data_IF_365334587735
#
_entry.id   IF_365334587735
#
_cell.length_a   1.000
_cell.length_b   1.000
_cell.length_c   1.000
_cell.angle_alpha   90.00
_cell.angle_beta   90.00
_cell.angle_gamma   90.00
#
_symmetry.space_group_name_H-M   'P 1'
#
loop_
_entity.id
_entity.type
_entity.pdbx_description
1 polymer ?
#
# COMPACT_ATOMS: atom_id res chain seq x y z
N UNK A 1 54.38 -14.16 7.80
CA UNK A 1 54.28 -13.95 6.10
C UNK A 1 53.05 -13.63 6.08
N UNK A 2 52.14 -12.12 5.58
CA UNK A 2 50.85 -12.06 5.49
C UNK A 2 50.79 -11.79 3.50
N UNK A 3 49.71 -12.16 3.18
CA UNK A 3 49.59 -11.81 1.95
C UNK A 3 48.61 -10.55 1.99
N UNK A 4 49.22 -8.97 1.77
CA UNK A 4 49.18 -8.74 0.55
C UNK A 4 47.74 -7.99 0.03
N UNK A 5 47.42 -6.77 0.45
CA UNK A 5 46.52 -5.62 0.13
C UNK A 5 46.14 -5.47 -1.23
N UNK A 6 45.14 -5.02 -1.61
CA UNK A 6 44.40 -4.38 -2.53
C UNK A 6 44.14 -3.11 -2.72
N UNK A 7 44.12 -2.00 -2.70
CA UNK A 7 43.50 -1.17 -2.50
C UNK A 7 42.31 -0.81 -3.95
N UNK A 8 41.34 -0.15 -3.73
CA UNK A 8 40.38 -0.25 -4.20
C UNK A 8 40.58 0.77 -5.46
N UNK A 9 40.49 0.92 -6.92
CA UNK A 9 40.47 1.30 -8.15
C UNK A 9 39.39 1.78 -8.31
N UNK A 10 39.12 3.44 -7.98
CA UNK A 10 38.22 3.96 -9.26
C UNK A 10 38.01 4.28 -10.36
N UNK A 11 37.24 3.82 -10.91
CA UNK A 11 37.11 4.45 -12.51
C UNK A 11 35.47 4.48 -12.59
N UNK A 12 36.00 5.80 -12.80
CA UNK A 12 34.15 6.35 -13.47
C UNK A 12 33.90 5.73 -14.81
N UNK A 13 33.06 5.65 -15.14
CA UNK A 13 32.44 5.07 -16.51
C UNK A 13 30.73 5.94 -16.34
N UNK A 14 30.48 7.20 -16.66
CA UNK A 14 28.55 7.23 -16.66
C UNK A 14 28.34 6.55 -17.96
N UNK A 15 27.19 5.81 -17.45
CA UNK A 15 26.62 5.17 -18.11
C UNK A 15 25.31 6.41 -19.06
N UNK A 16 25.48 6.46 -19.95
CA UNK A 16 24.26 7.33 -20.97
C UNK A 16 23.30 6.15 -20.89
N UNK A 17 22.10 6.71 -20.53
CA UNK A 17 21.07 6.65 -20.70
C UNK A 17 20.90 6.21 -22.77
N UNK A 18 20.65 5.02 -23.55
CA UNK A 18 20.87 4.99 -24.30
C UNK A 18 18.56 5.79 -24.65
N UNK A 19 19.87 6.55 -25.84
CA UNK A 19 18.47 6.96 -26.92
C UNK A 19 18.09 5.92 -27.58
N UNK A 20 16.61 5.00 -27.32
CA UNK A 20 16.36 4.18 -28.61
C UNK A 20 15.64 5.04 -29.56
N UNK A 21 16.24 4.59 -30.81
CA UNK A 21 15.78 5.95 -31.73
C UNK A 21 14.18 5.78 -32.38
N UNK A 22 13.89 6.64 -33.16
CA UNK A 22 12.83 6.95 -34.27
C UNK A 22 13.27 6.00 -35.25
N UNK A 23 12.22 5.11 -35.71
CA UNK A 23 12.13 4.52 -37.29
C UNK A 23 10.45 4.80 -37.14
N UNK A 24 9.79 4.82 -38.81
CA UNK A 24 8.59 5.70 -38.64
C UNK A 24 7.82 4.88 -39.08
N UNK A 25 6.39 5.03 -38.77
CA UNK A 25 5.23 4.81 -39.11
C UNK A 25 4.71 6.06 -39.98
N UNK A 26 4.79 6.20 -41.27
CA UNK A 26 3.22 6.77 -41.91
C UNK A 26 2.19 5.89 -41.64
N UNK A 27 1.03 6.36 -41.92
CA UNK A 27 -0.07 5.38 -41.50
C UNK A 27 -1.28 6.44 -40.91
N UNK A 28 -2.19 7.27 -41.51
CA UNK A 28 -3.29 8.27 -40.95
C UNK A 28 -4.09 7.11 -40.24
N UNK A 29 -4.54 7.28 -38.86
CA UNK A 29 -5.55 6.97 -38.37
C UNK A 29 -5.77 7.24 -36.76
N UNK A 30 -6.62 8.47 -36.55
CA UNK A 30 -7.16 9.22 -35.29
C UNK A 30 -7.38 8.29 -34.04
N UNK A 31 -6.44 8.48 -33.17
CA UNK A 31 -7.27 7.51 -31.69
C UNK A 31 -6.45 8.41 -30.84
N UNK A 32 -6.73 9.37 -30.25
CA UNK A 32 -5.71 9.30 -28.75
C UNK A 32 -5.45 8.15 -28.23
N UNK A 33 -4.28 7.68 -27.77
CA UNK A 33 -3.98 6.45 -27.40
C UNK A 33 -3.75 6.93 -25.71
N UNK A 34 -4.08 6.30 -24.54
CA UNK A 34 -4.01 6.25 -24.03
C UNK A 34 -3.07 6.66 -22.53
N UNK A 35 -2.51 7.00 -23.77
CA UNK A 35 -0.65 7.53 -23.04
C UNK A 35 -1.00 9.26 -22.41
N UNK A 36 -0.13 9.46 -21.46
CA UNK A 36 0.30 11.02 -21.44
C UNK A 36 0.05 11.75 -22.60
N UNK A 37 -1.03 12.80 -23.03
CA UNK A 37 -0.83 13.73 -24.15
C UNK A 37 0.35 14.39 -24.39
N UNK A 38 2.00 14.32 -24.34
CA UNK A 38 3.08 15.07 -24.33
C UNK A 38 4.36 14.97 -25.01
N UNK A 39 4.23 15.72 -26.09
CA UNK A 39 5.00 16.64 -25.87
C UNK A 39 4.88 18.53 -25.65
N UNK A 40 3.62 18.81 -25.97
CA UNK A 40 3.25 20.19 -25.78
C UNK A 40 2.55 20.64 -24.78
N UNK A 41 2.40 21.51 -24.15
CA UNK A 41 1.93 22.00 -22.86
C UNK A 41 0.37 22.61 -23.49
N UNK A 42 -0.26 21.47 -23.51
CA UNK A 42 -2.09 22.07 -23.74
C UNK A 42 -2.76 23.35 -23.68
N UNK A 43 -2.73 24.32 -24.30
CA UNK A 43 -3.74 25.50 -24.02
C UNK A 43 -4.49 25.37 -22.59
N UNK A 44 -5.16 26.40 -22.39
CA UNK A 44 -5.62 26.58 -20.63
C UNK A 44 -7.15 26.18 -21.34
N UNK A 45 -7.56 26.51 -22.54
CA UNK A 45 -9.00 26.30 -22.93
C UNK A 45 -8.96 24.68 -22.76
N UNK A 46 -8.02 23.45 -23.26
CA UNK A 46 -7.93 22.68 -23.49
C UNK A 46 -8.41 21.86 -21.72
N UNK A 47 -7.64 22.54 -20.53
CA UNK A 47 -8.03 21.86 -19.37
C UNK A 47 -9.26 22.26 -18.84
N UNK A 48 -10.17 23.36 -19.90
CA UNK A 48 -12.05 23.95 -19.16
C UNK A 48 -12.00 23.09 -19.93
N UNK A 49 -11.97 22.73 -21.07
CA UNK A 49 -12.50 21.55 -21.88
C UNK A 49 -12.60 19.99 -21.14
N UNK A 50 -11.93 20.10 -20.72
CA UNK A 50 -12.24 18.72 -19.98
C UNK A 50 -12.46 18.53 -18.68
N UNK A 51 -12.37 20.02 -18.11
CA UNK A 51 -13.10 19.94 -16.68
C UNK A 51 -15.07 20.35 -17.00
N UNK A 52 -15.09 21.22 -18.12
CA UNK A 52 -16.50 21.43 -17.86
C UNK A 52 -17.81 20.25 -19.23
N UNK A 53 -16.81 19.29 -19.25
CA UNK A 53 -17.09 18.33 -20.26
C UNK A 53 -17.57 18.78 -21.53
N UNK A 54 -17.10 19.59 -22.35
CA UNK A 54 -17.15 20.23 -23.11
C UNK A 54 -16.86 19.34 -24.61
N UNK A 55 -15.35 18.66 -24.34
CA UNK A 55 -15.11 17.49 -25.13
C UNK A 55 -14.87 16.41 -24.39
N UNK A 56 -16.21 15.20 -24.79
CA UNK A 56 -16.04 14.30 -23.83
C UNK A 56 -14.89 13.35 -24.70
N UNK A 57 -14.54 13.20 -26.00
CA UNK A 57 -12.93 12.33 -25.92
C UNK A 57 -12.05 12.95 -25.20
N UNK A 58 -11.90 14.14 -24.85
CA UNK A 58 -10.75 14.38 -24.15
C UNK A 58 -11.08 13.87 -22.68
N UNK A 59 -11.98 14.24 -22.33
CA UNK A 59 -12.23 13.59 -20.64
C UNK A 59 -11.78 12.16 -20.77
N UNK A 60 -12.37 11.31 -21.98
CA UNK A 60 -12.12 10.01 -22.23
C UNK A 60 -10.58 9.17 -21.99
N UNK A 61 -10.04 9.98 -22.53
CA UNK A 61 -8.79 10.11 -22.76
C UNK A 61 -8.24 10.37 -21.16
N UNK A 62 -8.18 11.71 -20.54
CA UNK A 62 -7.57 11.56 -19.10
C UNK A 62 -8.40 10.31 -18.37
N UNK A 63 -9.74 9.79 -18.76
CA UNK A 63 -9.93 9.09 -17.92
C UNK A 63 -9.33 7.71 -17.99
N UNK A 64 -9.38 7.24 -19.00
CA UNK A 64 -8.30 6.16 -19.51
C UNK A 64 -6.42 6.09 -19.00
N UNK A 65 -6.37 7.39 -18.70
CA UNK A 65 -5.16 7.94 -18.07
C UNK A 65 -5.07 7.39 -16.83
N UNK A 66 -6.04 8.05 -15.90
CA UNK A 66 -6.37 8.08 -14.56
C UNK A 66 -6.83 6.42 -14.15
N UNK A 67 -6.70 5.53 -15.35
CA UNK A 67 -7.66 4.47 -14.60
C UNK A 67 -6.27 3.41 -14.76
N UNK A 68 -5.09 3.61 -15.97
CA UNK A 68 -4.38 3.14 -15.87
C UNK A 68 -3.35 3.11 -14.94
N UNK A 69 -2.90 4.69 -14.39
CA UNK A 69 -1.98 4.80 -13.45
C UNK A 69 -2.72 4.45 -11.99
N UNK A 70 -3.89 4.44 -11.74
CA UNK A 70 -4.07 4.29 -10.45
C UNK A 70 -5.19 3.49 -10.31
N UNK A 71 -5.25 2.52 -8.86
CA UNK A 71 -6.39 1.54 -9.06
C UNK A 71 -7.73 2.23 -8.89
N UNK A 72 -8.70 1.33 -9.32
CA UNK A 72 -10.41 1.30 -9.83
C UNK A 72 -11.01 2.84 -8.89
N UNK A 73 -11.16 2.38 -7.42
CA UNK A 73 -11.49 3.51 -6.15
C UNK A 73 -10.88 4.91 -5.91
N UNK A 74 -9.61 4.73 -6.59
CA UNK A 74 -8.44 6.10 -6.39
C UNK A 74 -8.90 6.85 -8.16
N UNK A 75 -8.88 5.80 -8.87
CA UNK A 75 -9.32 6.73 -10.34
C UNK A 75 -10.45 7.31 -10.20
N UNK A 76 -11.47 6.65 -9.35
CA UNK A 76 -12.72 7.53 -9.47
C UNK A 76 -12.88 8.99 -8.74
N UNK A 77 -12.01 8.38 -7.60
CA UNK A 77 -11.96 9.83 -6.68
C UNK A 77 -11.25 10.58 -7.07
N UNK A 78 -10.33 10.32 -7.96
CA UNK A 78 -9.43 11.00 -8.62
C UNK A 78 -10.57 12.15 -10.03
N UNK A 79 -10.86 10.87 -10.42
CA UNK A 79 -11.91 12.26 -11.76
C UNK A 79 -12.82 12.82 -11.09
N UNK A 80 -13.32 12.37 -10.01
CA UNK A 80 -14.53 13.21 -9.39
C UNK A 80 -13.90 14.36 -8.84
N UNK A 81 -12.80 14.39 -7.94
CA UNK A 81 -12.27 15.65 -7.37
C UNK A 81 -11.38 16.63 -8.80
N UNK A 82 -11.47 16.13 -9.88
CA UNK A 82 -10.48 16.88 -11.38
C UNK A 82 -11.94 17.22 -11.44
N UNK A 83 -12.94 16.82 -11.85
CA UNK A 83 -14.54 17.50 -11.96
C UNK A 83 -14.73 18.50 -11.91
N UNK A 84 -14.84 18.30 -10.20
CA UNK A 84 -15.10 19.53 -9.58
C UNK A 84 -14.51 20.80 -9.17
N UNK A 85 -13.46 20.53 -9.37
CA UNK A 85 -11.92 21.58 -8.93
C UNK A 85 -11.17 21.65 -9.91
N UNK A 86 -11.05 20.93 -10.78
CA UNK A 86 -9.81 21.12 -11.97
C UNK A 86 -10.09 22.65 -12.54
N UNK A 87 -11.17 23.51 -12.77
CA UNK A 87 -11.23 24.88 -12.84
C UNK A 87 -10.54 25.56 -12.09
N UNK A 88 -9.86 25.70 -10.67
CA UNK A 88 -8.79 25.92 -10.31
C UNK A 88 -7.41 25.93 -10.65
N UNK A 89 -7.44 24.99 -11.44
CA UNK A 89 -5.86 24.90 -12.29
C UNK A 89 -6.18 25.97 -13.20
N UNK A 90 -7.39 26.22 -13.92
CA UNK A 90 -7.59 27.26 -15.16
C UNK A 90 -7.45 28.72 -14.89
N UNK A 91 -7.97 29.19 -14.05
CA UNK A 91 -8.12 30.20 -12.85
C UNK A 91 -6.70 30.65 -12.35
N UNK A 92 -5.77 29.08 -12.09
CA UNK A 92 -4.42 29.69 -11.24
C UNK A 92 -4.30 30.57 -10.09
N UNK A 93 -5.95 30.02 -9.53
CA UNK A 93 -5.96 30.20 -7.86
C UNK A 93 -6.31 28.65 -6.95
N UNK A 94 -5.48 28.80 -6.62
CA UNK A 94 -5.76 27.57 -5.31
C UNK A 94 -6.30 27.82 -3.65
N UNK A 95 -6.50 29.34 -3.64
CA UNK A 95 -7.34 30.00 -2.51
C UNK A 95 -8.78 29.40 -2.09
N UNK A 96 -9.51 28.64 -3.01
CA UNK A 96 -10.48 27.82 -2.44
C UNK A 96 -10.02 26.47 -1.57
N UNK A 97 -8.83 26.01 -1.69
CA UNK A 97 -8.29 24.82 -1.28
C UNK A 97 -7.76 24.98 0.07
N UNK A 98 -7.57 26.34 0.53
CA UNK A 98 -7.30 26.40 2.08
C UNK A 98 -8.44 26.39 2.74
N UNK A 99 -9.83 26.82 2.44
CA UNK A 99 -10.97 26.22 3.77
C UNK A 99 -11.41 24.88 3.40
N UNK A 100 -11.04 24.22 2.43
CA UNK A 100 -10.86 22.63 2.66
C UNK A 100 -10.40 22.15 3.89
N UNK A 101 -10.81 21.11 4.52
CA UNK A 101 -10.40 20.46 5.99
C UNK A 101 -9.21 19.33 4.69
N UNK A 102 -7.87 19.74 5.98
CA UNK A 102 -6.63 18.62 5.39
C UNK A 102 -6.56 17.31 4.79
N UNK A 103 -7.90 16.55 4.78
CA UNK A 103 -7.99 15.04 4.02
C UNK A 103 -8.83 15.70 2.99
N UNK A 104 -9.46 16.66 2.81
CA UNK A 104 -10.68 16.85 1.61
C UNK A 104 -9.11 17.76 0.45
N UNK A 105 -8.46 18.70 1.13
CA UNK A 105 -7.29 19.30 0.29
C UNK A 105 -6.83 18.45 -0.28
N UNK A 106 -6.12 17.50 0.34
CA UNK A 106 -4.85 16.72 -0.30
C UNK A 106 -5.72 15.50 -1.02
N UNK A 107 -6.46 14.71 -1.37
CA UNK A 107 -7.50 14.61 -2.44
C UNK A 107 -7.64 15.61 -3.35
N UNK A 108 -8.13 16.84 -3.24
CA UNK A 108 -8.30 17.38 -4.55
C UNK A 108 -6.82 17.84 -5.18
N UNK A 109 -6.11 17.63 -4.49
CA UNK A 109 -3.88 18.48 -4.88
C UNK A 109 -3.55 17.13 -5.52
N UNK A 110 -4.18 15.97 -5.40
CA UNK A 110 -3.96 14.52 -6.00
C UNK A 110 -4.70 15.01 -7.15
N UNK A 111 -5.80 15.23 -7.24
CA UNK A 111 -6.39 15.00 -8.75
C UNK A 111 -6.07 15.91 -9.40
N UNK A 112 -5.76 17.25 -8.98
CA UNK A 112 -5.53 18.60 -9.99
C UNK A 112 -3.64 18.48 -10.73
N UNK A 113 -2.92 17.48 -9.90
CA UNK A 113 -1.43 17.28 -10.04
C UNK A 113 -1.67 16.04 -11.05
N UNK A 114 -3.09 15.13 -11.00
CA UNK A 114 -2.92 14.00 -12.14
C UNK A 114 -3.66 14.50 -13.17
N UNK A 115 -4.62 16.07 -13.81
CA UNK A 115 -5.18 16.67 -14.16
C UNK A 115 -4.00 17.36 -15.00
N UNK A 116 -2.88 18.15 -14.42
CA UNK A 116 -1.90 19.00 -14.37
C UNK A 116 -0.66 18.00 -15.17
N UNK A 117 -0.78 16.95 -15.09
CA UNK A 117 0.10 16.00 -15.75
C UNK A 117 0.10 15.38 -17.11
N UNK A 118 -1.72 15.00 -17.38
CA UNK A 118 -1.92 14.97 -18.10
C UNK A 118 -2.18 15.99 -19.24
N UNK A 119 -1.88 16.97 -18.58
CA UNK A 119 -2.48 18.21 -19.86
C UNK A 119 -1.06 19.11 -19.94
N UNK A 120 0.20 18.16 -19.09
CA UNK A 120 1.86 18.96 -19.46
C UNK A 120 1.76 19.99 -18.76
N UNK A 121 1.10 20.64 -17.66
CA UNK A 121 1.03 21.60 -16.76
C UNK A 121 1.62 21.54 -15.26
N UNK A 122 2.60 20.48 -15.35
CA UNK A 122 2.64 19.88 -14.38
C UNK A 122 3.62 20.79 -13.26
N UNK A 123 4.32 21.41 -14.35
CA UNK A 123 5.41 22.71 -13.00
C UNK A 123 4.66 23.50 -13.03
N UNK A 124 3.78 24.20 -13.54
CA UNK A 124 2.98 25.26 -13.26
C UNK A 124 2.57 24.91 -11.91
N UNK A 125 1.34 24.46 -11.75
CA UNK A 125 1.01 23.53 -11.20
C UNK A 125 1.61 23.54 -9.63
N UNK A 126 2.80 22.81 -9.61
CA UNK A 126 4.31 22.84 -8.55
C UNK A 126 4.55 24.58 -8.35
N UNK A 127 4.34 25.19 -9.07
CA UNK A 127 4.87 26.44 -8.76
C UNK A 127 3.38 27.55 -7.68
N UNK A 128 2.41 27.30 -8.67
CA UNK A 128 0.89 27.63 -7.89
C UNK A 128 0.97 26.94 -6.67
N UNK A 129 0.92 25.72 -6.54
CA UNK A 129 0.96 25.20 -5.03
C UNK A 129 2.04 25.85 -4.19
N UNK A 130 3.29 26.17 -4.43
CA UNK A 130 3.98 26.80 -3.74
C UNK A 130 4.25 28.30 -3.26
N UNK A 131 3.43 28.96 -4.32
CA UNK A 131 2.73 30.39 -3.71
C UNK A 131 1.48 30.71 -3.01
N UNK A 132 0.64 29.84 -2.74
CA UNK A 132 -0.25 29.50 -1.62
C UNK A 132 0.25 28.63 -0.36
N UNK A 133 1.55 28.07 -0.35
CA UNK A 133 2.44 27.82 1.31
C UNK A 133 1.76 26.29 1.06
N UNK A 134 0.91 26.01 0.31
CA UNK A 134 0.51 23.93 0.38
C UNK A 134 1.71 22.96 1.00
N UNK A 135 1.86 23.21 2.16
CA UNK A 135 2.56 22.50 2.52
C UNK A 135 1.77 20.56 2.64
N UNK A 136 1.83 19.72 2.03
CA UNK A 136 1.62 18.11 2.42
C UNK A 136 2.29 17.77 4.04
N UNK A 137 1.77 18.51 5.11
CA UNK A 137 2.45 17.96 6.35
C UNK A 137 1.94 16.33 6.60
N UNK A 138 3.01 15.90 6.68
CA UNK A 138 2.77 14.53 7.50
C UNK A 138 2.90 14.67 9.01
N UNK A 139 1.55 14.72 9.92
CA UNK A 139 2.41 14.51 11.23
C UNK A 139 3.08 13.41 12.00
N UNK A 140 4.09 13.71 12.47
CA UNK A 140 4.76 13.10 12.92
C UNK A 140 4.28 11.92 14.20
N UNK A 141 4.26 10.70 13.85
CA UNK A 141 3.34 9.86 13.96
C UNK A 141 4.13 9.09 15.70
N UNK A 142 4.83 9.78 16.02
CA UNK A 142 5.76 9.03 17.23
C UNK A 142 4.99 9.36 18.03
N UNK A 143 4.69 10.39 18.78
CA UNK A 143 4.10 10.81 19.71
C UNK A 143 2.68 9.71 20.24
N UNK A 144 2.07 9.75 19.30
CA UNK A 144 0.74 8.62 19.62
C UNK A 144 1.26 7.21 20.04
N UNK A 145 2.33 6.74 20.36
CA UNK A 145 2.90 5.57 20.15
C UNK A 145 3.54 5.28 21.87
N UNK A 146 3.56 6.50 22.49
CA UNK A 146 4.39 6.87 23.53
C UNK A 146 3.44 6.32 24.79
N UNK A 147 2.19 6.55 25.10
CA UNK A 147 1.22 6.83 26.12
C UNK A 147 0.83 4.95 26.42
N UNK A 148 1.22 5.00 27.53
CA UNK A 148 0.96 3.80 28.33
C UNK A 148 -0.36 3.40 28.54
N UNK A 149 -1.29 4.45 28.46
CA UNK A 149 -2.56 4.33 28.53
C UNK A 149 -3.44 4.18 27.21
N UNK A 150 -2.87 4.21 25.93
CA UNK A 150 -3.19 3.92 24.72
C UNK A 150 -2.86 2.09 24.51
N UNK A 151 -1.90 1.46 25.42
CA UNK A 151 -1.81 0.30 24.87
C UNK A 151 -2.75 -0.15 25.80
N UNK A 152 -3.09 -0.19 27.45
CA UNK A 152 -4.36 -0.83 27.67
C UNK A 152 -5.58 -0.50 27.07
N UNK A 153 -5.84 0.31 26.29
CA UNK A 153 -6.98 0.47 25.46
C UNK A 153 -7.46 0.21 24.41
N UNK A 154 -6.30 -0.26 23.89
CA UNK A 154 -5.82 -1.25 22.92
C UNK A 154 -5.90 -2.91 22.75
N UNK A 155 -5.23 -3.33 24.54
CA UNK A 155 -5.81 -4.37 24.94
C UNK A 155 -7.07 -4.80 25.02
N UNK A 156 -7.83 -3.62 25.76
CA UNK A 156 -9.33 -3.76 26.07
C UNK A 156 -10.56 -3.84 24.45
N UNK A 157 -9.44 -3.36 23.51
CA UNK A 157 -10.73 -3.42 22.39
C UNK A 157 -10.49 -4.69 21.94
N UNK A 158 -8.85 -5.37 22.02
CA UNK A 158 -8.59 -6.29 20.66
C UNK A 158 -9.28 -7.36 21.81
N UNK A 159 -9.68 -7.45 23.48
CA UNK A 159 -10.72 -8.35 23.87
C UNK A 159 -11.65 -8.51 23.23
N UNK A 160 -12.57 -7.24 23.36
CA UNK A 160 -13.80 -6.75 22.85
C UNK A 160 -14.22 -7.47 21.30
N UNK A 161 -12.89 -6.87 20.55
CA UNK A 161 -12.70 -7.79 18.88
C UNK A 161 -12.81 -9.05 19.14
N UNK A 162 -11.87 -9.67 20.01
CA UNK A 162 -12.09 -11.24 20.04
C UNK A 162 -14.00 -11.74 20.50
N UNK A 163 -14.25 -11.46 20.92
CA UNK A 163 -15.74 -11.72 21.58
C UNK A 163 -16.89 -11.55 19.86
N UNK A 164 -16.30 -10.90 18.99
CA UNK A 164 -16.94 -10.85 18.17
C UNK A 164 -16.32 -11.26 17.00
N UNK A 165 -15.32 -11.30 16.94
CA UNK A 165 -14.20 -12.03 15.39
C UNK A 165 -13.31 -13.15 15.92
N UNK A 166 -12.94 -13.59 17.00
CA UNK A 166 -12.52 -14.48 17.54
C UNK A 166 -11.18 -15.06 16.64
N UNK A 167 -11.20 -16.20 15.98
CA UNK A 167 -9.86 -16.68 15.55
C UNK A 167 -9.38 -15.60 14.02
N UNK A 168 -10.40 -14.70 13.95
CA UNK A 168 -9.91 -13.69 12.60
C UNK A 168 -9.11 -12.47 13.38
N UNK A 169 -9.42 -12.38 15.16
CA UNK A 169 -8.35 -11.44 15.59
C UNK A 169 -7.13 -12.02 15.79
N UNK A 170 -7.36 -13.23 16.36
CA UNK A 170 -6.09 -14.21 16.71
C UNK A 170 -5.25 -13.96 14.99
N UNK A 171 -5.70 -14.09 14.42
CA UNK A 171 -5.00 -14.94 13.26
C UNK A 171 -4.35 -13.44 12.66
N UNK A 172 -4.87 -11.98 12.70
CA UNK A 172 -4.67 -10.93 12.35
C UNK A 172 -3.18 -10.80 13.76
N UNK A 173 -3.31 -10.94 14.80
CA UNK A 173 -2.31 -10.65 15.80
C UNK A 173 -1.17 -11.55 15.79
N UNK A 174 -1.39 -13.02 15.59
CA UNK A 174 -0.58 -13.79 15.20
C UNK A 174 0.69 -13.55 13.98
N UNK A 175 0.14 -12.69 12.44
CA UNK A 175 0.35 -12.91 11.53
C UNK A 175 0.93 -11.31 11.29
N UNK A 176 0.91 -10.15 12.06
CA UNK A 176 0.82 -8.80 11.64
C UNK A 176 0.40 -8.21 10.43
N UNK A 177 -0.19 -8.80 9.54
CA UNK A 177 -0.32 -8.65 7.85
C UNK A 177 -0.87 -7.43 8.30
N UNK A 178 -1.96 -6.51 6.60
CA UNK A 178 -2.14 -5.50 7.09
C UNK A 178 -3.82 -5.77 6.67
N UNK A 179 -4.82 -5.52 7.38
CA UNK A 179 -5.98 -5.90 7.55
C UNK A 179 -6.89 -6.65 6.85
N UNK A 180 -6.45 -6.09 5.15
CA UNK A 180 -7.26 -6.27 3.84
C UNK A 180 -6.34 -8.18 3.52
N UNK A 181 -4.81 -7.78 3.59
CA UNK A 181 -4.07 -8.82 3.58
C UNK A 181 -4.45 -9.72 4.30
N UNK A 182 -5.08 -9.98 5.55
CA UNK A 182 -5.89 -10.81 7.05
C UNK A 182 -6.91 -11.71 6.51
N UNK A 183 -7.78 -10.32 5.70
CA UNK A 183 -9.09 -10.98 4.93
C UNK A 183 -8.78 -11.94 3.72
N UNK A 184 -8.05 -11.49 3.25
CA UNK A 184 -7.89 -12.72 1.66
C UNK A 184 -7.25 -13.72 2.06
N UNK A 185 -6.15 -13.83 2.91
CA UNK A 185 -5.19 -15.19 3.33
C UNK A 185 -6.05 -15.71 4.30
N UNK A 186 -7.50 -15.22 5.33
CA UNK A 186 -8.43 -16.04 5.93
C UNK A 186 -9.32 -16.88 5.22
N UNK A 187 -9.46 -15.98 4.34
CA UNK A 187 -10.75 -16.57 2.99
C UNK A 187 -9.76 -17.71 2.67
N UNK A 188 -8.73 -17.71 2.16
CA UNK A 188 -7.87 -18.54 1.27
C UNK A 188 -7.86 -19.47 2.02
N UNK A 189 -7.46 -19.78 3.27
CA UNK A 189 -7.30 -20.92 3.82
C UNK A 189 -8.04 -21.42 3.98
N UNK A 190 -9.46 -21.24 3.83
CA UNK A 190 -10.54 -22.00 3.90
C UNK A 190 -11.21 -22.26 3.01
N UNK A 191 -10.91 -21.90 1.47
CA UNK A 191 -11.09 -22.04 -0.04
C UNK A 191 -9.83 -23.06 -0.11
N UNK A 192 -8.54 -23.34 0.36
CA UNK A 192 -7.93 -24.23 0.27
C UNK A 192 -8.08 -25.69 0.72
N UNK A 193 -8.33 -25.29 2.25
CA UNK A 193 -8.83 -26.94 2.95
C UNK A 193 -10.36 -27.11 2.44
N UNK A 194 -11.02 -26.41 1.82
CA UNK A 194 -12.62 -26.88 1.27
C UNK A 194 -11.92 -28.19 -0.19
N UNK A 195 -10.67 -27.47 -0.43
CA UNK A 195 -10.60 -27.65 -2.03
C UNK A 195 -9.57 -29.49 -1.93
N UNK A 196 -9.36 -29.71 -0.26
CA UNK A 196 -7.93 -30.49 -0.14
C UNK A 196 -6.99 -30.06 -0.44
N UNK A 197 -6.43 -28.76 -0.49
CA UNK A 197 -5.04 -28.26 -1.14
C UNK A 197 -3.93 -27.12 -0.09
N UNK A 198 -4.51 -27.52 1.51
CA UNK A 198 -4.02 -26.12 1.78
C UNK A 198 -2.83 -26.42 2.22
N UNK A 199 -2.02 -27.35 2.12
CA UNK A 199 -0.59 -27.72 2.27
C UNK A 199 0.18 -26.85 1.31
N UNK A 200 -0.85 -26.76 -0.33
CA UNK A 200 -0.47 -25.86 -1.23
C UNK A 200 0.20 -24.17 -0.65
N UNK A 201 0.15 -24.02 0.32
CA UNK A 201 0.06 -22.72 1.01
C UNK A 201 0.33 -22.69 2.61
N UNK A 202 -0.09 -23.77 2.92
CA UNK A 202 0.71 -23.39 4.28
C UNK A 202 1.42 -25.03 4.75
N UNK A 203 2.72 -24.67 5.22
CA UNK A 203 3.47 -25.59 5.11
C UNK A 203 4.36 -24.92 6.70
N UNK A 204 4.52 -26.19 8.18
CA UNK A 204 5.67 -26.25 8.52
C UNK A 204 5.34 -24.35 9.89
N UNK A 205 3.76 -24.12 9.63
CA UNK A 205 3.49 -23.18 10.14
C UNK A 205 3.96 -21.50 9.51
N UNK A 206 4.23 -21.63 8.38
CA UNK A 206 4.24 -20.63 6.92
C UNK A 206 3.32 -20.89 6.30
N UNK A 207 2.45 -19.36 6.27
CA UNK A 207 2.00 -18.99 4.98
C UNK A 207 2.90 -18.35 3.65
N UNK A 208 2.58 -19.09 2.14
CA UNK A 208 3.22 -19.20 1.66
C UNK A 208 2.40 -17.87 0.37
N UNK A 209 2.31 -16.64 0.99
CA UNK A 209 1.97 -15.51 0.43
C UNK A 209 2.57 -15.61 -1.29
N UNK A 210 3.55 -15.55 -1.14
CA UNK A 210 4.23 -15.65 -2.46
C UNK A 210 3.68 -16.50 -3.79
N UNK A 211 3.08 -17.55 -3.39
CA UNK A 211 2.43 -18.47 -4.34
C UNK A 211 1.67 -17.89 -4.99
N UNK A 212 1.06 -17.19 -4.34
CA UNK A 212 -0.47 -16.10 -4.61
C UNK A 212 -0.49 -14.94 -5.11
N UNK A 213 0.45 -14.19 -5.82
CA UNK A 213 0.97 -13.41 -6.24
C UNK A 213 -0.26 -12.22 -6.40
N UNK A 214 -1.23 -12.68 -7.22
CA UNK A 214 -2.02 -12.24 -7.47
C UNK A 214 -3.25 -11.22 -6.62
N UNK A 215 -3.42 -11.78 -5.58
CA UNK A 215 -3.50 -11.50 -4.07
C UNK A 215 -2.52 -10.67 -2.95
N UNK A 216 -1.12 -11.17 -2.76
CA UNK A 216 -0.34 -10.72 -1.90
C UNK A 216 1.03 -9.88 -2.83
N UNK A 217 0.99 -9.70 -3.97
CA UNK A 217 2.36 -8.95 -4.07
C UNK A 217 1.44 -7.94 -5.34
N UNK A 218 0.83 -6.93 -4.76
CA UNK A 218 0.65 -5.76 -5.67
C UNK A 218 1.38 -4.85 -5.72
N UNK A 219 1.11 -3.73 -6.51
CA UNK A 219 1.76 -2.87 -6.73
C UNK A 219 2.68 -1.82 -6.09
N UNK A 220 2.13 -1.90 -4.98
CA UNK A 220 2.82 -1.47 -3.79
C UNK A 220 2.41 -2.07 -2.25
N UNK A 221 2.44 -2.89 -2.19
CA UNK A 221 2.22 -3.99 -1.25
C UNK A 221 2.48 -5.24 -1.54
N UNK A 222 3.56 -5.64 -0.65
CA UNK A 222 4.08 -6.90 -1.37
C UNK A 222 4.14 -7.65 -0.26
N UNK A 223 3.89 -8.83 0.48
CA UNK A 223 3.97 -9.57 1.60
C UNK A 223 4.04 -11.13 1.14
N UNK A 224 5.15 -11.75 1.38
CA UNK A 224 5.74 -12.85 0.58
C UNK A 224 5.74 -13.88 1.51
N UNK A 225 5.70 -13.82 3.10
CA UNK A 225 5.58 -14.68 3.86
C UNK A 225 5.19 -14.48 5.60
N UNK A 226 4.50 -15.67 6.30
CA UNK A 226 3.91 -14.87 7.35
C UNK A 226 3.88 -16.14 8.34
N UNK A 227 4.10 -16.21 9.68
CA UNK A 227 4.07 -17.09 10.83
C UNK A 227 2.79 -17.21 11.01
N UNK A 228 2.46 -18.44 11.42
CA UNK A 228 1.29 -18.72 12.24
C UNK A 228 1.11 -20.12 12.63
N UNK A 229 0.87 -20.28 13.78
CA UNK A 229 0.71 -21.55 15.12
C UNK A 229 -0.50 -22.31 13.95
N UNK A 230 -0.60 -23.74 14.27
CA UNK A 230 -1.05 -24.57 13.65
C UNK A 230 -2.81 -24.81 14.58
N UNK A 231 -2.36 -24.02 15.46
CA UNK A 231 -3.92 -24.11 16.54
C UNK A 231 -4.85 -22.98 15.93
N UNK A 232 -4.42 -21.83 15.25
CA UNK A 232 -4.94 -20.81 14.63
C UNK A 232 -5.31 -21.11 13.54
N UNK A 233 -4.74 -21.72 12.77
CA UNK A 233 -5.17 -21.79 11.29
C UNK A 233 -6.10 -22.83 11.54
N UNK A 234 -5.97 -23.89 12.26
CA UNK A 234 -7.57 -24.39 12.33
C UNK A 234 -8.71 -24.53 12.98
N UNK A 235 -8.48 -22.87 13.67
CA UNK A 235 -9.52 -22.42 14.43
C UNK A 235 -9.94 -21.26 13.27
N UNK A 236 -8.81 -21.13 12.14
CA UNK A 236 -9.67 -19.86 11.06
C UNK A 236 -10.28 -21.31 9.90
N UNK A 237 -10.38 -22.61 10.11
CA UNK A 237 -10.98 -23.49 9.02
C UNK A 237 -12.34 -23.52 9.86
N UNK A 238 -12.33 -23.88 10.96
CA UNK A 238 -13.47 -24.53 11.88
C UNK A 238 -14.25 -22.55 12.14
N UNK A 239 -14.09 -21.84 11.83
CA UNK A 239 -14.62 -20.69 11.73
C UNK A 239 -16.49 -20.51 10.41
N UNK A 240 -17.24 -20.34 10.53
CA UNK A 240 -18.04 -20.79 10.56
C UNK A 240 -18.42 -20.14 8.76
N UNK A 241 -17.76 -18.79 8.60
CA UNK A 241 -17.73 -18.66 6.93
C UNK A 241 -16.57 -17.45 6.78
N UNK A 242 -16.48 -17.36 5.15
CA UNK A 242 -15.46 -16.55 4.79
C UNK A 242 -16.16 -14.89 5.04
N UNK A 243 -15.13 -14.16 5.78
CA UNK A 243 -15.16 -12.70 6.03
C UNK A 243 -15.00 -11.90 4.84
N UNK A 244 -15.49 -10.64 4.83
CA UNK A 244 -15.44 -9.45 3.84
C UNK A 244 -15.08 -8.49 4.64
N UNK A 245 -14.47 -7.10 3.70
CA UNK A 245 -14.28 -6.16 4.93
C UNK A 245 -15.73 -5.09 5.09
N UNK A 246 -16.88 -5.36 4.48
CA UNK A 246 -17.80 -4.94 4.84
C UNK A 246 -18.49 -6.03 6.36
N UNK A 247 -18.61 -7.29 6.53
CA UNK A 247 -19.05 -8.12 7.16
C UNK A 247 -17.96 -7.68 8.38
N UNK A 248 -16.63 -7.58 8.52
CA UNK A 248 -15.70 -7.03 9.65
C UNK A 248 -16.09 -5.71 10.37
N UNK A 249 -16.14 -4.76 9.05
CA UNK A 249 -16.79 -3.57 9.90
C UNK A 249 -17.87 -3.51 10.60
N UNK A 250 -18.89 -4.07 9.62
CA UNK A 250 -20.20 -4.17 10.41
C UNK A 250 -20.14 -5.19 12.41
N UNK A 251 -19.58 -5.94 12.00
CA UNK A 251 -19.25 -6.82 13.66
C UNK A 251 -18.81 -5.61 14.72
N UNK A 252 -17.50 -5.30 14.26
CA UNK A 252 -16.79 -4.30 14.95
C UNK A 252 -17.63 -2.56 15.28
N UNK A 253 -18.37 -2.37 14.62
CA UNK A 253 -19.40 -1.37 14.42
C UNK A 253 -19.53 -0.64 16.10
N UNK A 254 -19.67 -1.48 17.22
CA UNK A 254 -20.09 -1.20 18.57
C UNK A 254 -18.72 -1.15 19.10
N UNK A 255 -17.87 -1.58 18.57
CA UNK A 255 -16.60 -1.61 19.21
C UNK A 255 -15.51 -0.13 18.29
N UNK A 256 -15.96 0.76 18.65
CA UNK A 256 -15.65 2.16 17.79
C UNK A 256 -14.03 2.67 18.88
N UNK A 257 -13.24 3.33 18.45
CA UNK A 257 -13.42 3.32 17.07
C UNK A 257 -12.27 1.88 16.18
N UNK A 258 -12.60 1.87 15.34
CA UNK A 258 -11.75 0.65 14.59
C UNK A 258 -10.41 0.49 14.39
N UNK A 259 -9.87 -0.21 15.55
CA UNK A 259 -8.20 -0.49 15.96
C UNK A 259 -7.37 -1.47 15.42
N UNK A 260 -7.77 -2.20 14.00
CA UNK A 260 -7.72 -3.25 13.53
C UNK A 260 -5.73 -2.99 12.68
N UNK A 261 -5.69 -1.81 12.11
CA UNK A 261 -4.36 -1.34 11.65
C UNK A 261 -3.73 -1.08 12.98
N UNK A 262 -4.08 -0.75 14.34
CA UNK A 262 -3.42 -1.05 15.25
C UNK A 262 -2.46 -2.31 16.16
N UNK A 263 -3.29 -3.55 15.52
CA UNK A 263 -2.95 -4.73 15.76
C UNK A 263 -1.04 -4.83 15.27
N UNK A 264 -1.85 -4.73 13.77
CA UNK A 264 -0.14 -4.33 13.05
C UNK A 264 1.00 -3.29 13.84
N UNK A 265 0.44 -2.69 14.03
CA UNK A 265 1.96 -2.06 14.95
C UNK A 265 2.32 -2.29 16.33
N UNK A 266 1.23 -2.90 17.02
CA UNK A 266 1.33 -3.72 18.50
C UNK A 266 2.28 -4.77 18.25
N UNK A 267 2.02 -5.38 16.78
CA UNK A 267 2.92 -6.78 16.64
C UNK A 267 4.23 -6.42 16.57
N UNK A 268 4.46 -5.37 15.79
CA UNK A 268 5.71 -5.03 15.05
C UNK A 268 6.68 -4.07 16.64
N UNK A 269 5.91 -3.36 16.99
CA UNK A 269 6.58 -3.27 18.37
C UNK A 269 6.87 -3.77 19.29
N UNK A 270 6.02 -5.30 19.67
CA UNK A 270 5.84 -6.28 20.57
C UNK A 270 7.17 -7.18 20.07
N UNK A 271 7.42 -7.43 18.93
CA UNK A 271 8.51 -8.55 18.18
C UNK A 271 9.87 -7.98 18.23
N UNK A 272 9.84 -6.54 18.67
CA UNK A 272 11.26 -6.27 18.56
C UNK A 272 12.07 -7.20 19.92
N UNK A 273 11.23 -7.82 20.72
CA UNK A 273 11.77 -8.53 21.71
C UNK A 273 12.26 -9.38 21.03
N UNK A 274 12.30 -9.55 20.07
CA UNK A 274 12.38 -11.54 19.46
C UNK A 274 13.09 -11.45 18.10
N UNK A 275 12.93 -10.43 17.12
CA UNK A 275 12.90 -10.28 15.89
C UNK A 275 13.65 -8.81 15.70
N UNK A 276 14.69 -8.46 15.06
CA UNK A 276 15.27 -7.94 14.13
C UNK A 276 14.14 -6.84 13.38
N UNK A 277 14.39 -5.66 13.07
CA UNK A 277 14.06 -4.74 12.29
C UNK A 277 13.58 -5.02 10.84
N UNK A 278 14.96 -5.50 10.01
CA UNK A 278 14.58 -6.79 8.67
C UNK A 278 13.94 -7.48 8.95
N UNK A 279 14.06 -8.51 9.72
CA UNK A 279 12.89 -9.69 10.06
C UNK A 279 11.25 -9.12 10.40
N UNK A 280 11.11 -8.25 10.88
CA UNK A 280 9.83 -7.21 11.11
C UNK A 280 9.35 -6.97 10.23
N UNK A 281 10.37 -6.34 9.14
CA UNK A 281 9.93 -5.55 7.91
C UNK A 281 9.72 -6.89 6.62
N UNK A 282 10.52 -8.25 6.93
CA UNK A 282 9.99 -9.17 5.83
C UNK A 282 8.43 -9.83 6.22
N UNK A 283 8.44 -10.06 7.18
CA UNK A 283 6.70 -10.65 7.74
C UNK A 283 5.74 -9.80 7.24
N UNK A 284 5.62 -7.82 7.47
CA UNK A 284 5.38 -7.18 7.04
C UNK A 284 5.01 -6.93 5.42
N UNK A 285 5.90 -7.30 5.09
CA UNK A 285 6.07 -6.89 3.89
C UNK A 285 6.26 -5.29 3.52
N UNK A 286 7.16 -5.03 4.76
CA UNK A 286 7.95 -3.35 4.26
C UNK A 286 9.33 -3.85 3.86
N UNK A 287 9.47 -4.90 2.95
CA UNK A 287 10.33 -4.78 2.10
C UNK A 287 11.29 -3.44 1.13
N UNK A 288 11.96 -2.97 1.17
CA UNK A 288 12.57 -1.94 0.39
C UNK A 288 13.30 -2.65 -0.79
N UNK A 289 13.36 -1.72 -1.96
CA UNK A 289 14.27 -2.69 -3.20
C UNK A 289 15.41 -2.66 -2.60
N UNK A 290 16.54 -3.08 -1.55
CA UNK A 290 17.60 -3.38 -1.12
C UNK A 290 18.27 -4.68 -1.90
N UNK A 291 19.40 -5.07 -1.85
CA UNK A 291 19.37 -6.17 -2.78
C UNK A 291 19.67 -6.66 -1.83
N UNK A 292 19.70 -6.99 -0.95
CA UNK A 292 19.79 -7.68 0.73
C UNK A 292 18.63 -8.46 0.85
N UNK A 293 17.41 -7.61 0.81
CA UNK A 293 16.23 -8.52 1.47
C UNK A 293 15.70 -9.10 -0.01
N UNK A 294 16.39 -8.99 -1.23
CA UNK A 294 15.69 -9.25 -2.68
C UNK A 294 16.67 -10.76 -2.83
N UNK A 295 17.68 -11.11 -2.00
CA UNK A 295 18.65 -11.95 -2.78
C UNK A 295 19.18 -12.73 -1.80
N UNK A 296 19.43 -12.01 -0.35
CA UNK A 296 19.69 -12.81 0.61
C UNK A 296 18.61 -13.39 1.85
N UNK A 297 17.38 -12.45 2.04
CA UNK A 297 16.65 -13.38 2.87
C UNK A 297 15.87 -13.84 2.92
N UNK A 298 16.32 -15.27 2.83
CA UNK A 298 15.10 -16.39 3.17
C UNK A 298 15.31 -16.87 4.35
N UNK A 299 14.13 -17.08 4.83
CA UNK A 299 13.83 -18.13 5.78
C UNK A 299 14.41 -19.38 6.17
N UNK A 300 14.55 -20.05 5.35
CA UNK A 300 15.20 -21.27 5.66
C UNK A 300 16.91 -21.09 6.05
N UNK A 301 17.45 -19.94 5.54
CA UNK A 301 18.67 -19.77 6.45
C UNK A 301 18.76 -19.02 7.10
N UNK A 302 17.91 -18.64 8.21
CA UNK A 302 18.03 -18.18 9.66
C UNK A 302 17.63 -19.40 10.39
N UNK A 303 18.43 -20.36 10.90
CA UNK A 303 18.11 -21.87 11.36
C UNK A 303 16.91 -21.69 12.42
N UNK A 304 16.69 -20.21 12.91
CA UNK A 304 16.24 -19.95 14.77
C UNK A 304 15.21 -19.17 14.50
N UNK A 305 14.71 -18.46 13.09
CA UNK A 305 14.38 -17.11 12.74
C UNK A 305 12.68 -18.04 13.06
N UNK A 306 12.46 -19.07 13.08
CA UNK A 306 10.81 -19.86 13.37
C UNK A 306 10.65 -20.07 14.70
N UNK A 307 11.76 -20.70 15.57
CA UNK A 307 11.47 -20.27 17.03
C UNK A 307 11.29 -19.10 17.71
N UNK A 308 11.94 -17.83 17.23
CA UNK A 308 12.05 -16.51 17.91
C UNK A 308 10.40 -16.15 17.53
N UNK A 309 10.20 -16.48 16.70
CA UNK A 309 8.82 -15.72 15.98
C UNK A 309 7.68 -16.14 16.66
N UNK A 310 7.70 -17.82 16.93
CA UNK A 310 7.16 -18.38 17.30
C UNK A 310 6.47 -18.31 19.19
N UNK A 311 8.14 -17.99 19.69
CA UNK A 311 7.85 -18.07 20.87
C UNK A 311 7.72 -16.17 21.55
N UNK A 312 8.03 -15.69 20.47
CA UNK A 312 6.90 -14.10 19.94
C UNK A 312 5.75 -13.62 19.92
N UNK A 313 5.29 -14.94 19.12
CA UNK A 313 4.08 -15.15 18.75
C UNK A 313 3.10 -15.56 20.47
N UNK A 314 3.64 -16.87 20.79
CA UNK A 314 3.07 -17.06 22.46
C UNK A 314 2.86 -16.19 23.19
N UNK A 315 4.05 -15.13 23.68
CA UNK A 315 4.31 -14.36 24.72
C UNK A 315 3.21 -13.20 24.35
N UNK A 316 2.97 -12.93 22.80
CA UNK A 316 2.06 -11.96 22.67
C UNK A 316 0.51 -12.40 22.70
N UNK A 317 0.14 -13.69 22.87
CA UNK A 317 -0.81 -14.19 23.11
C UNK A 317 -1.36 -14.30 24.86
N UNK A 318 -0.28 -14.41 25.51
CA UNK A 318 -0.23 -14.55 27.10
C UNK A 318 0.08 -13.38 27.93
N UNK A 319 0.28 -12.18 26.82
CA UNK A 319 0.00 -10.28 27.44
C UNK A 319 -1.36 -9.79 27.53
#
# INVERSE_FOLDING_TARGET
MRPAGFEPATTGSGGQRGKGGMGGFSGDRGGITGGALLPAVMPLDTVANIVTAQDPKLWDAFRRYVMNEYSRVHALNILNYARKYGRLLVMGDLSPLLELSPDKRRHVLTALAALARFTGRYEEFKRLKKRYGIRVEKPSKIMAQIDSSSLKELAEWIHRARERLAAFIDFALATGMRPTEVIESFNLIKELHEAGRLDSYYKDGWLEHFRYEKLFLRRTKKVYVSYCPREIIQAVIEYPEKLSVEKVRHRLEEIKPLRLKQIRKLWASYMTKFLSEPEINLIQGRVSKSVFMQHYFNKDYIPDFQRRIEKGIKSLFMT
#
